data_IF_386187611026
#
_entry.id   IF_386187611026
#
_cell.length_a   1.000
_cell.length_b   1.000
_cell.length_c   1.000
_cell.angle_alpha   90.00
_cell.angle_beta   90.00
_cell.angle_gamma   90.00
#
_symmetry.space_group_name_H-M   'P 1'
#
loop_
_entity.id
_entity.type
_entity.pdbx_description
1 polymer ?
#
# COMPACT_ATOMS: atom_id res chain seq x y z
N UNK A 1 -37.47 6.40 17.19
CA UNK A 1 -37.08 8.13 17.30
C UNK A 1 -36.02 7.71 16.20
N UNK A 2 -35.54 8.74 15.29
CA UNK A 2 -34.52 8.45 14.85
C UNK A 2 -33.30 9.20 15.38
N UNK A 3 -32.36 8.70 15.91
CA UNK A 3 -31.52 8.94 16.97
C UNK A 3 -30.60 10.38 16.02
N UNK A 4 -31.35 11.43 15.94
CA UNK A 4 -29.82 13.07 15.60
C UNK A 4 -28.64 12.84 15.90
N UNK A 5 -28.29 13.11 14.87
CA UNK A 5 -26.55 12.71 14.54
C UNK A 5 -25.95 13.71 15.34
N UNK A 6 -24.93 13.60 15.97
CA UNK A 6 -23.84 14.65 16.57
C UNK A 6 -23.55 15.28 16.14
N UNK A 7 -23.21 16.74 16.54
CA UNK A 7 -22.61 17.76 15.57
C UNK A 7 -21.50 17.20 14.83
N UNK A 8 -21.81 17.99 13.61
CA UNK A 8 -20.11 17.24 12.87
C UNK A 8 -19.23 17.99 13.25
N UNK A 9 -18.99 19.13 13.46
CA UNK A 9 -17.95 19.89 14.16
C UNK A 9 -17.22 18.71 15.72
N UNK A 10 -18.29 18.39 16.52
CA UNK A 10 -17.91 17.62 17.40
C UNK A 10 -17.00 15.94 16.76
N UNK A 11 -18.07 15.55 15.94
CA UNK A 11 -17.46 14.58 15.13
C UNK A 11 -15.85 14.91 14.95
N UNK A 12 -15.64 16.08 14.18
CA UNK A 12 -14.41 16.49 13.90
C UNK A 12 -13.32 16.30 15.05
N UNK A 13 -14.22 16.97 15.86
CA UNK A 13 -13.00 17.15 17.23
C UNK A 13 -12.36 15.85 17.67
N UNK A 14 -13.78 14.64 17.57
CA UNK A 14 -13.26 13.21 17.98
C UNK A 14 -12.38 12.35 16.75
N UNK A 15 -12.19 12.71 15.59
CA UNK A 15 -11.17 11.86 14.39
C UNK A 15 -10.00 13.15 14.72
N UNK A 16 -9.90 14.19 15.07
CA UNK A 16 -8.44 14.90 15.26
C UNK A 16 -8.04 14.61 16.78
N UNK A 17 -8.78 14.29 17.54
CA UNK A 17 -7.78 14.23 18.48
C UNK A 17 -7.63 12.12 18.90
N UNK A 18 -8.14 11.83 18.08
CA UNK A 18 -7.86 10.10 17.82
C UNK A 18 -6.09 10.00 17.25
N UNK A 19 -6.38 10.63 15.91
CA UNK A 19 -5.34 11.10 15.56
C UNK A 19 -3.93 11.57 15.96
N UNK A 20 -4.10 12.47 16.62
CA UNK A 20 -2.61 13.30 17.20
C UNK A 20 -2.77 12.56 18.63
N UNK A 21 -3.50 11.90 19.11
CA UNK A 21 -3.91 11.11 20.44
C UNK A 21 -3.18 12.22 21.85
N UNK A 22 -3.68 13.56 21.59
CA UNK A 22 -3.35 14.66 22.70
C UNK A 22 -4.66 15.77 22.52
N UNK A 23 -5.36 16.26 23.25
CA UNK A 23 -6.09 17.26 23.27
C UNK A 23 -6.10 18.47 22.81
N UNK A 24 -4.66 18.59 23.58
CA UNK A 24 -3.36 20.05 23.27
C UNK A 24 -3.43 20.04 21.71
N UNK A 25 -2.91 18.70 21.22
CA UNK A 25 -2.46 19.05 19.84
C UNK A 25 -3.57 18.84 18.92
N UNK A 26 -4.60 18.14 19.44
CA UNK A 26 -6.35 18.87 18.44
C UNK A 26 -6.76 19.87 18.94
N UNK A 27 -6.58 20.59 19.61
CA UNK A 27 -6.94 21.73 19.88
C UNK A 27 -5.93 23.25 18.96
N UNK A 28 -4.79 22.66 19.38
CA UNK A 28 -3.76 23.68 18.00
C UNK A 28 -4.04 23.56 17.07
N UNK A 29 -4.30 21.90 16.18
CA UNK A 29 -4.55 22.33 14.79
C UNK A 29 -6.01 23.13 14.61
N UNK A 30 -7.32 22.53 15.83
CA UNK A 30 -8.68 23.25 15.56
C UNK A 30 -8.58 24.89 15.25
N UNK A 31 -7.54 25.16 16.22
CA UNK A 31 -7.78 26.71 16.44
C UNK A 31 -8.53 27.01 17.46
N UNK A 32 -8.70 25.70 18.70
CA UNK A 32 -9.89 25.97 20.15
C UNK A 32 -8.88 26.08 20.76
N UNK A 33 -9.65 25.86 22.23
CA UNK A 33 -8.45 25.97 23.45
C UNK A 33 -8.71 24.24 23.71
N UNK A 34 -7.94 23.47 24.90
CA UNK A 34 -7.90 22.23 24.95
C UNK A 34 -9.19 21.99 25.99
N UNK A 35 -9.49 23.07 26.70
CA UNK A 35 -11.04 22.98 27.65
C UNK A 35 -12.21 23.12 26.70
N UNK A 36 -12.27 23.46 25.47
CA UNK A 36 -13.42 23.26 24.67
C UNK A 36 -13.09 22.06 23.83
N UNK A 37 -12.41 21.29 23.52
CA UNK A 37 -12.11 20.18 22.84
C UNK A 37 -12.73 19.10 24.38
N UNK A 38 -12.20 19.39 25.56
CA UNK A 38 -12.51 18.50 26.88
C UNK A 38 -13.98 18.62 26.84
N UNK A 39 -14.68 20.10 26.66
CA UNK A 39 -15.82 20.08 26.72
C UNK A 39 -17.16 19.15 26.04
N UNK A 40 -16.33 19.40 24.85
CA UNK A 40 -16.77 18.81 23.28
C UNK A 40 -17.21 17.42 23.48
N UNK A 41 -15.82 16.71 23.80
CA UNK A 41 -16.13 15.24 23.91
C UNK A 41 -16.53 14.49 24.85
N UNK A 42 -16.95 15.62 26.22
CA UNK A 42 -17.71 15.19 27.49
C UNK A 42 -19.19 15.07 26.56
N UNK A 43 -19.82 16.11 25.95
CA UNK A 43 -20.57 16.36 25.20
C UNK A 43 -21.27 15.44 24.37
N UNK A 44 -20.42 15.09 23.38
CA UNK A 44 -20.20 13.72 22.61
C UNK A 44 -20.60 12.24 23.11
N UNK A 45 -19.65 11.79 24.60
CA UNK A 45 -19.41 10.57 25.28
C UNK A 45 -21.32 10.80 25.94
N UNK A 46 -21.72 12.15 26.29
CA UNK A 46 -23.19 11.94 26.96
C UNK A 46 -24.05 11.80 25.86
N UNK A 47 -24.05 12.21 24.35
CA UNK A 47 -25.12 11.93 23.49
C UNK A 47 -24.78 10.56 23.42
N UNK A 48 -23.81 10.08 22.85
CA UNK A 48 -23.78 8.60 21.99
C UNK A 48 -23.93 7.74 23.36
N UNK A 49 -24.38 8.20 24.49
CA UNK A 49 -23.98 7.08 25.63
C UNK A 49 -22.69 6.23 25.93
N UNK A 50 -21.07 6.69 25.25
CA UNK A 50 -20.34 5.65 25.43
C UNK A 50 -18.91 6.25 25.39
N UNK A 51 -18.55 6.28 26.71
CA UNK A 51 -16.55 6.77 26.99
C UNK A 51 -15.74 6.41 25.70
N UNK A 52 -15.19 7.67 25.25
CA UNK A 52 -14.24 7.92 24.21
C UNK A 52 -12.76 7.67 24.87
N UNK A 53 -12.83 8.31 26.03
CA UNK A 53 -11.84 8.77 26.35
C UNK A 53 -11.16 8.30 28.19
N UNK A 54 -10.47 7.72 28.28
CA UNK A 54 -10.41 7.61 29.94
C UNK A 54 -8.93 8.52 30.46
N UNK A 55 -9.24 8.96 31.69
CA UNK A 55 -7.69 9.46 32.37
C UNK A 55 -7.62 8.32 33.23
N UNK A 56 -6.16 7.96 32.80
CA UNK A 56 -5.07 7.79 33.95
C UNK A 56 -4.00 8.49 34.62
N UNK A 57 -4.28 9.27 35.70
CA UNK A 57 -3.82 10.23 36.09
C UNK A 57 -3.44 11.96 35.21
N UNK A 58 -2.52 12.25 35.06
CA UNK A 58 -2.47 13.32 34.39
C UNK A 58 -2.16 12.58 32.34
N UNK A 59 -2.39 11.28 32.35
CA UNK A 59 -3.08 10.93 30.61
C UNK A 59 -3.89 10.46 30.23
N UNK A 60 -4.12 10.92 29.35
CA UNK A 60 -5.63 10.78 28.30
C UNK A 60 -5.29 9.55 27.18
N UNK A 61 -6.58 8.74 27.67
CA UNK A 61 -6.25 7.32 26.70
C UNK A 61 -7.54 7.23 26.09
N UNK A 62 -7.39 6.82 24.23
CA UNK A 62 -8.81 6.48 23.87
C UNK A 62 -8.89 5.40 24.54
N UNK A 63 -10.47 5.22 24.14
CA UNK A 63 -10.94 3.44 24.38
C UNK A 63 -10.71 2.97 22.61
N UNK A 64 -11.18 1.67 22.80
CA UNK A 64 -11.00 0.80 21.17
C UNK A 64 -12.06 1.69 20.55
N UNK A 65 -13.14 1.88 21.05
CA UNK A 65 -14.55 2.43 20.30
C UNK A 65 -13.87 3.93 19.75
N UNK A 66 -13.30 4.59 20.70
CA UNK A 66 -13.09 5.82 19.90
C UNK A 66 -12.22 5.59 18.83
N UNK A 67 -11.21 5.15 19.14
CA UNK A 67 -10.47 4.76 17.77
C UNK A 67 -11.58 4.46 16.56
N UNK A 68 -11.90 3.37 16.54
CA UNK A 68 -13.20 2.99 15.51
C UNK A 68 -13.71 4.06 14.86
N UNK A 69 -14.27 4.53 16.07
CA UNK A 69 -14.98 5.38 15.59
C UNK A 69 -14.98 6.83 14.58
N UNK A 70 -13.67 7.15 15.52
CA UNK A 70 -12.59 8.29 14.56
C UNK A 70 -12.09 7.80 13.49
N UNK A 71 -12.04 6.97 13.36
CA UNK A 71 -10.97 6.37 11.98
C UNK A 71 -12.41 6.35 10.57
N UNK A 72 -13.69 6.40 11.04
CA UNK A 72 -14.82 6.12 10.80
C UNK A 72 -15.17 7.27 10.06
N UNK A 73 -14.73 8.20 11.24
CA UNK A 73 -15.01 9.62 11.01
C UNK A 73 -13.97 10.50 9.82
N UNK A 74 -12.89 9.86 10.48
CA UNK A 74 -11.90 10.02 9.12
C UNK A 74 -12.09 10.14 7.64
N UNK A 75 -12.71 9.13 7.19
CA UNK A 75 -13.29 8.93 6.00
C UNK A 75 -14.51 8.95 5.63
N UNK A 76 -15.54 9.53 6.08
CA UNK A 76 -16.75 10.20 5.97
C UNK A 76 -16.24 11.48 5.62
N UNK A 77 -15.43 12.57 6.57
CA UNK A 77 -15.29 13.94 6.57
C UNK A 77 -14.24 13.94 4.94
N UNK A 78 -13.28 12.87 4.59
CA UNK A 78 -12.59 12.79 3.21
C UNK A 78 -13.93 12.85 2.15
N UNK A 79 -14.84 11.93 2.25
CA UNK A 79 -15.53 12.13 1.44
C UNK A 79 -16.36 13.40 1.38
N UNK A 80 -16.97 14.07 2.57
CA UNK A 80 -17.09 15.57 2.59
C UNK A 80 -16.42 16.09 1.65
N UNK A 81 -15.47 16.38 1.81
CA UNK A 81 -14.04 17.00 1.57
C UNK A 81 -14.25 16.84 -0.08
N UNK A 82 -14.11 15.34 -0.58
CA UNK A 82 -14.38 15.26 -2.10
C UNK A 82 -15.47 15.89 -2.48
N UNK A 83 -16.81 15.90 -2.03
CA UNK A 83 -17.62 16.40 -2.71
C UNK A 83 -17.74 18.04 -2.75
N UNK A 84 -17.74 18.57 -1.87
CA UNK A 84 -17.31 19.97 -1.69
C UNK A 84 -16.25 20.64 -2.52
N UNK A 85 -15.23 19.96 -2.52
CA UNK A 85 -13.87 20.11 -3.67
C UNK A 85 -14.98 20.35 -4.85
N UNK A 86 -15.38 18.74 -5.86
CA UNK A 86 -16.05 18.71 -6.61
C UNK A 86 -17.35 19.60 -7.19
N UNK A 87 -17.52 19.89 -6.05
CA UNK A 87 -18.72 21.37 -6.69
C UNK A 87 -17.81 22.54 -6.54
N UNK A 88 -16.75 22.76 -6.17
CA UNK A 88 -15.86 24.23 -6.29
C UNK A 88 -15.15 24.23 -7.64
N UNK A 89 -15.23 22.93 -8.44
CA UNK A 89 -14.38 22.60 -9.86
C UNK A 89 -12.95 22.40 -9.90
N UNK A 90 -12.49 22.52 -8.92
CA UNK A 90 -11.32 22.64 -8.10
C UNK A 90 -10.35 21.18 -8.63
N UNK A 91 -9.75 20.76 -10.15
CA UNK A 91 -8.90 19.88 -10.40
C UNK A 91 -8.41 19.44 -9.14
N UNK A 92 -8.41 18.70 -8.25
CA UNK A 92 -7.54 17.99 -7.45
C UNK A 92 -6.67 17.37 -7.81
N UNK A 93 -5.78 17.22 -7.57
CA UNK A 93 -4.16 16.02 -7.62
C UNK A 93 -4.68 15.10 -7.76
N UNK A 94 -4.74 13.65 -8.86
CA UNK A 94 -5.28 12.33 -8.03
C UNK A 94 -4.62 11.75 -7.34
N UNK A 95 -5.32 11.16 -6.00
CA UNK A 95 -4.76 10.79 -4.72
C UNK A 95 -4.42 9.21 -5.39
N UNK A 96 -3.09 8.99 -5.50
CA UNK A 96 -2.69 7.27 -5.12
C UNK A 96 -2.00 6.83 -4.23
N UNK A 97 -2.47 5.37 -3.84
CA UNK A 97 -1.99 5.25 -2.89
C UNK A 97 -1.68 3.58 -3.64
N UNK A 98 -0.48 3.30 -3.26
CA UNK A 98 0.11 2.33 -3.84
C UNK A 98 1.29 1.83 -3.23
N UNK A 99 1.37 0.07 -3.17
CA UNK A 99 2.24 -0.89 -2.97
C UNK A 99 4.29 -0.39 -3.61
N UNK A 100 4.82 -0.03 -2.32
CA UNK A 100 6.03 0.35 -2.50
C UNK A 100 6.75 -0.01 -3.57
N UNK A 101 6.89 -1.42 -3.75
CA UNK A 101 7.50 -2.08 -4.90
C UNK A 101 6.84 -1.79 -6.49
N UNK A 102 5.28 -1.82 -6.28
CA UNK A 102 5.39 -1.95 -7.67
C UNK A 102 5.02 0.26 -7.96
N UNK A 103 4.91 0.52 -6.65
CA UNK A 103 5.23 1.89 -7.27
C UNK A 103 6.70 3.03 -7.68
N UNK A 104 7.47 2.16 -7.00
CA UNK A 104 8.92 2.26 -7.63
C UNK A 104 9.59 1.54 -9.09
N UNK A 105 8.85 0.27 -9.52
CA UNK A 105 9.51 -0.21 -10.35
C UNK A 105 8.07 0.01 -11.02
N UNK A 106 7.25 -0.10 -11.16
CA UNK A 106 6.63 -0.11 -12.28
C UNK A 106 5.80 1.01 -12.91
N UNK A 107 4.99 2.20 -11.67
CA UNK A 107 4.02 3.08 -11.66
C UNK A 107 5.44 4.59 -12.42
N UNK A 108 5.88 4.64 -11.28
CA UNK A 108 6.88 5.72 -10.99
C UNK A 108 7.67 5.92 -12.62
N UNK A 109 8.34 4.76 -13.29
CA UNK A 109 8.81 4.74 -14.52
C UNK A 109 7.75 5.38 -15.90
N UNK A 110 6.80 4.91 -15.63
CA UNK A 110 5.86 5.22 -16.71
C UNK A 110 5.07 6.38 -16.38
N UNK A 111 4.96 7.17 -15.28
CA UNK A 111 4.14 8.49 -14.84
C UNK A 111 4.68 9.49 -16.31
N UNK A 112 6.22 9.13 -16.34
CA UNK A 112 6.18 10.43 -17.89
C UNK A 112 5.39 10.21 -19.19
N UNK A 113 4.96 8.90 -19.44
CA UNK A 113 3.92 8.66 -20.27
C UNK A 113 2.53 8.92 -20.60
N UNK A 114 2.24 8.78 -19.01
CA UNK A 114 0.88 9.51 -18.52
C UNK A 114 0.95 11.05 -18.33
N UNK A 115 1.69 11.62 -17.81
CA UNK A 115 1.83 13.56 -17.89
C UNK A 115 2.04 13.94 -19.09
N UNK A 116 2.32 13.18 -20.69
CA UNK A 116 2.07 13.33 -22.06
C UNK A 116 0.67 13.80 -22.30
N UNK A 117 -0.29 13.33 -21.36
CA UNK A 117 -1.67 13.39 -21.89
C UNK A 117 -2.21 14.45 -21.66
N UNK A 118 -2.86 15.18 -22.64
CA UNK A 118 -3.47 16.01 -22.14
C UNK A 118 -4.14 16.72 -21.25
N UNK A 119 -5.14 15.49 -20.96
CA UNK A 119 -5.98 15.18 -20.07
C UNK A 119 -5.83 14.90 -18.74
N UNK A 120 -3.98 14.49 -18.69
CA UNK A 120 -3.50 14.28 -17.21
C UNK A 120 -3.63 14.74 -15.92
N UNK A 121 -3.91 14.65 -14.49
CA UNK A 121 -4.25 15.14 -13.26
C UNK A 121 -2.56 14.99 -12.91
N UNK A 122 -2.62 16.58 -12.36
CA UNK A 122 -1.74 16.31 -10.94
C UNK A 122 -1.64 14.77 -10.05
N UNK A 123 -0.61 14.20 -9.73
CA UNK A 123 -0.61 12.83 -9.03
C UNK A 123 -0.10 13.54 -7.54
N UNK A 124 -0.66 13.22 -6.41
CA UNK A 124 0.22 12.86 -5.38
C UNK A 124 -0.05 11.31 -4.34
N UNK A 125 1.23 10.80 -5.14
CA UNK A 125 1.50 9.37 -4.70
C UNK A 125 2.15 8.79 -3.52
N UNK A 126 1.41 8.32 -2.53
CA UNK A 126 1.29 7.61 -1.43
C UNK A 126 1.88 6.06 -0.99
N UNK A 127 3.03 5.69 -1.20
CA UNK A 127 3.75 4.36 -1.30
C UNK A 127 3.84 3.97 0.05
N UNK A 128 2.85 3.48 0.39
CA UNK A 128 2.80 2.37 1.54
C UNK A 128 2.15 0.85 1.73
N UNK A 129 2.47 0.08 2.65
CA UNK A 129 2.39 -1.72 2.83
C UNK A 129 0.54 -1.81 3.07
N UNK A 130 0.49 -0.79 3.99
CA UNK A 130 -1.06 -0.83 4.35
C UNK A 130 -1.99 -0.26 3.44
N UNK A 131 -3.27 -0.95 3.36
CA UNK A 131 -4.25 0.07 2.52
C UNK A 131 -4.86 0.78 3.53
N UNK A 132 -4.44 2.20 2.85
CA UNK A 132 -5.48 3.65 3.53
C UNK A 132 -6.41 3.48 3.57
N UNK A 133 -7.23 4.31 4.84
CA UNK A 133 -9.03 4.64 4.58
C UNK A 133 -9.54 4.86 3.35
N UNK A 134 -10.96 3.91 3.23
CA UNK A 134 -11.50 4.95 2.01
C UNK A 134 -11.78 6.34 2.21
N UNK A 135 -11.63 6.85 1.23
CA UNK A 135 -11.99 8.12 0.77
C UNK A 135 -10.17 8.98 1.00
N UNK A 136 -9.83 8.25 1.55
CA UNK A 136 -8.08 9.15 1.40
C UNK A 136 -7.05 9.03 0.65
N UNK A 137 -8.48 8.45 -1.03
CA UNK A 137 -7.59 8.35 -1.86
C UNK A 137 -8.41 8.08 -2.90
N UNK A 138 -8.34 8.10 -4.42
CA UNK A 138 -9.03 8.33 -5.39
C UNK A 138 -8.67 6.87 -6.20
N UNK A 139 -7.35 5.88 -5.96
CA UNK A 139 -6.91 5.01 -6.65
C UNK A 139 -6.29 4.60 -5.68
N UNK A 140 -5.88 3.00 -5.88
CA UNK A 140 -5.44 2.18 -4.62
C UNK A 140 -4.58 1.31 -5.65
N UNK A 141 -3.24 0.74 -5.79
CA UNK A 141 -2.77 -0.67 -6.02
C UNK A 141 -1.99 -1.37 -5.35
N UNK A 142 -2.81 -2.50 -4.98
CA UNK A 142 -2.49 -3.20 -3.89
C UNK A 142 -1.99 -4.37 -4.26
N UNK A 143 -1.45 -5.35 -3.93
CA UNK A 143 -1.14 -6.98 -3.67
C UNK A 143 -2.12 -7.49 -2.37
N UNK A 144 -2.92 -9.01 -3.13
CA UNK A 144 -3.68 -9.79 -2.30
C UNK A 144 -4.33 -10.52 -3.02
N UNK A 145 -5.20 -10.91 -2.55
CA UNK A 145 -6.14 -12.15 -3.28
C UNK A 145 -7.55 -11.77 -3.83
N UNK A 146 -7.43 -10.60 -3.50
CA UNK A 146 -9.39 -9.96 -3.73
C UNK A 146 -10.50 -11.09 -3.13
N UNK A 147 -11.85 -11.03 -3.26
CA UNK A 147 -12.04 -9.42 -3.50
C UNK A 147 -11.99 -8.50 -2.50
N UNK A 148 -12.49 -6.74 -2.67
CA UNK A 148 -11.86 -5.98 -2.73
C UNK A 148 -13.10 -5.37 -2.13
N UNK A 149 -14.38 -5.55 -1.13
CA UNK A 149 -15.31 -5.02 -0.68
C UNK A 149 -15.24 -3.41 -0.90
N UNK A 150 -16.19 -2.83 -1.42
CA UNK A 150 -16.46 -1.18 -1.71
C UNK A 150 -15.69 -0.65 -2.76
N UNK A 151 -15.03 -1.52 -3.65
CA UNK A 151 -14.53 -1.33 -4.49
C UNK A 151 -14.07 -1.87 -5.88
N UNK A 152 -14.80 -0.77 -6.85
CA UNK A 152 -13.97 -1.68 -7.94
C UNK A 152 -13.21 -2.13 -8.34
N UNK A 153 -12.54 -2.80 -9.52
CA UNK A 153 -11.24 -3.87 -9.03
C UNK A 153 -11.18 -4.05 -10.41
N UNK A 154 -9.39 -4.15 -10.73
CA UNK A 154 -9.61 -4.90 -11.98
C UNK A 154 -7.59 -5.60 -11.74
N UNK A 155 -7.36 -7.00 -11.78
CA UNK A 155 -6.46 -7.64 -12.09
C UNK A 155 -5.03 -7.24 -12.92
N UNK A 156 -4.08 -7.11 -12.28
CA UNK A 156 -2.91 -6.08 -13.24
C UNK A 156 -1.89 -6.95 -13.57
N UNK A 157 -1.53 -7.40 -12.48
CA UNK A 157 -0.06 -8.38 -12.43
C UNK A 157 -0.15 -9.62 -11.49
N UNK A 158 0.15 -10.98 -11.79
CA UNK A 158 0.36 -11.48 -11.00
C UNK A 158 1.72 -11.60 -10.21
N UNK A 159 1.73 -12.13 -9.15
CA UNK A 159 2.78 -11.86 -8.07
C UNK A 159 3.30 -13.21 -8.09
N UNK A 160 3.98 -13.45 -9.20
CA UNK A 160 5.08 -14.95 -9.56
C UNK A 160 6.62 -14.73 -8.94
N UNK A 161 6.93 -15.47 -8.59
CA UNK A 161 8.37 -15.59 -8.27
C UNK A 161 9.12 -16.36 -8.97
N UNK A 162 10.31 -15.84 -9.06
CA UNK A 162 11.64 -16.70 -9.73
C UNK A 162 12.74 -16.31 -9.52
N UNK A 163 13.86 -17.13 -9.02
CA UNK A 163 15.11 -16.90 -8.35
C UNK A 163 15.63 -15.33 -9.18
N UNK A 164 16.26 -14.52 -8.55
CA UNK A 164 16.82 -13.58 -9.14
C UNK A 164 18.10 -13.08 -7.86
N UNK A 165 19.37 -13.24 -8.97
CA UNK A 165 20.88 -12.81 -8.30
C UNK A 165 21.34 -11.76 -9.39
N UNK A 166 22.33 -11.13 -7.81
CA UNK A 166 23.72 -10.83 -9.06
C UNK A 166 24.37 -10.88 -10.02
N UNK A 167 24.78 -10.89 -11.04
CA UNK A 167 25.85 -11.94 -11.77
C UNK A 167 27.14 -12.40 -11.28
N UNK A 168 27.70 -11.29 -10.06
CA UNK A 168 28.57 -12.00 -9.86
C UNK A 168 28.23 -13.65 -8.99
N UNK A 169 27.37 -14.16 -8.79
CA UNK A 169 26.89 -14.99 -8.80
C UNK A 169 26.51 -16.07 -9.32
N UNK A 170 26.33 -16.22 -10.59
CA UNK A 170 25.97 -16.07 -12.10
C UNK A 170 27.18 -16.68 -12.66
N UNK A 171 27.28 -18.11 -12.92
CA UNK A 171 28.59 -18.68 -13.58
C UNK A 171 28.56 -17.91 -14.91
N UNK A 172 29.45 -17.93 -15.60
CA UNK A 172 29.60 -17.61 -17.06
C UNK A 172 28.70 -18.45 -18.03
N UNK A 173 28.19 -17.47 -19.04
CA UNK A 173 27.12 -18.28 -19.59
C UNK A 173 26.09 -18.36 -19.15
N UNK A 174 25.67 -17.82 -17.92
CA UNK A 174 24.32 -18.09 -16.97
C UNK A 174 23.76 -19.10 -16.92
N UNK A 175 24.74 -20.29 -17.23
CA UNK A 175 24.26 -21.70 -17.17
C UNK A 175 24.00 -22.16 -15.26
N UNK A 176 23.32 -21.37 -14.43
CA UNK A 176 22.70 -21.35 -13.21
C UNK A 176 22.08 -23.08 -13.44
N UNK A 177 22.25 -23.81 -12.46
CA UNK A 177 21.84 -24.75 -11.89
C UNK A 177 20.97 -24.80 -10.33
N UNK A 178 19.81 -25.77 -9.94
CA UNK A 178 19.45 -25.78 -9.01
C UNK A 178 20.49 -25.66 -7.47
N UNK A 179 21.26 -27.17 -7.91
CA UNK A 179 22.71 -27.51 -7.23
C UNK A 179 23.34 -26.25 -7.11
N UNK A 180 23.47 -25.30 -8.26
CA UNK A 180 24.39 -24.22 -8.00
C UNK A 180 23.93 -23.02 -7.00
N UNK A 181 22.91 -22.47 -6.97
CA UNK A 181 22.03 -21.97 -6.22
C UNK A 181 21.87 -22.18 -4.70
N UNK A 182 21.68 -23.55 -4.74
CA UNK A 182 22.23 -23.75 -3.41
C UNK A 182 23.45 -23.45 -2.27
N UNK A 183 24.18 -22.83 -3.22
CA UNK A 183 25.26 -22.47 -3.02
C UNK A 183 25.37 -21.22 -2.53
N UNK A 184 24.48 -20.29 -3.42
CA UNK A 184 24.69 -19.09 -3.12
C UNK A 184 23.38 -18.79 -1.44
N UNK A 185 23.60 -17.67 -0.98
CA UNK A 185 22.33 -17.39 0.45
C UNK A 185 21.56 -16.59 -0.42
N UNK A 186 19.71 -17.37 0.61
CA UNK A 186 18.44 -17.11 -0.35
C UNK A 186 18.89 -15.62 0.64
N UNK A 187 17.70 -14.81 0.30
CA UNK A 187 17.29 -13.74 0.91
C UNK A 187 15.39 -14.64 1.40
N UNK A 188 15.03 -14.78 2.69
CA UNK A 188 14.02 -15.34 3.43
C UNK A 188 12.66 -14.85 2.38
N UNK A 189 12.06 -15.80 1.72
CA UNK A 189 10.70 -16.27 1.35
C UNK A 189 10.09 -17.39 1.40
N UNK A 190 8.68 -17.77 2.00
CA UNK A 190 7.68 -18.89 2.08
C UNK A 190 7.77 -19.34 0.74
N UNK A 191 7.50 -18.76 -0.13
CA UNK A 191 7.63 -19.65 -1.34
C UNK A 191 9.04 -20.45 -2.14
N UNK A 192 10.13 -20.28 -1.17
CA UNK A 192 11.18 -20.70 -1.67
C UNK A 192 11.33 -22.73 -1.44
N UNK A 193 10.30 -23.06 -0.79
CA UNK A 193 9.81 -24.91 -0.91
C UNK A 193 9.46 -25.14 -1.86
N UNK A 194 8.11 -24.38 -2.49
CA UNK A 194 7.69 -24.74 -3.38
C UNK A 194 8.04 -24.45 -5.06
N UNK A 195 8.66 -23.78 -4.89
CA UNK A 195 10.14 -23.12 -5.78
C UNK A 195 11.10 -24.21 -6.23
N UNK A 196 11.64 -24.96 -5.45
CA UNK A 196 12.80 -25.83 -5.09
C UNK A 196 11.63 -27.45 -5.23
N UNK A 197 10.49 -27.30 -5.48
CA UNK A 197 9.57 -28.95 -5.61
C UNK A 197 9.52 -28.54 -7.13
N UNK A 198 8.98 -27.18 -7.84
CA UNK A 198 9.04 -27.26 -8.79
C UNK A 198 10.58 -27.25 -9.79
N UNK A 199 11.04 -26.58 -9.18
CA UNK A 199 12.18 -26.94 -9.90
C UNK A 199 13.03 -28.37 -9.54
N UNK A 200 12.36 -29.84 -9.73
CA UNK A 200 12.85 -30.66 -9.21
C UNK A 200 13.51 -31.27 -8.06
N UNK A 201 13.75 -30.64 -6.85
CA UNK A 201 14.48 -30.64 -6.13
C UNK A 201 13.42 -30.48 -4.28
N UNK A 202 12.50 -31.28 -4.29
CA UNK A 202 11.39 -30.90 -2.87
C UNK A 202 12.41 -30.90 -1.41
N UNK A 203 13.24 -31.77 -1.51
CA UNK A 203 14.14 -31.55 -0.47
C UNK A 203 14.85 -30.50 -0.05
N UNK A 204 15.51 -29.67 -0.80
CA UNK A 204 16.15 -28.91 -1.07
C UNK A 204 16.53 -28.15 0.63
N UNK A 205 17.48 -27.72 0.80
CA UNK A 205 18.51 -27.15 2.26
C UNK A 205 18.71 -26.41 2.03
N UNK A 206 18.70 -24.83 1.77
CA UNK A 206 18.61 -23.58 1.53
C UNK A 206 19.38 -23.20 2.40
N UNK A 207 20.70 -22.14 2.27
CA UNK A 207 20.90 -21.28 3.24
C UNK A 207 20.13 -20.12 3.21
N UNK A 208 19.99 -19.42 4.46
CA UNK A 208 18.71 -18.21 4.04
C UNK A 208 20.31 -16.79 5.00
N UNK A 209 20.01 -15.70 4.43
CA UNK A 209 20.30 -14.38 5.05
C UNK A 209 19.64 -14.67 6.59
N UNK A 210 20.63 -14.13 7.34
CA UNK A 210 20.00 -13.69 8.47
C UNK A 210 18.97 -12.31 8.39
N UNK A 211 19.18 -11.39 7.62
CA UNK A 211 18.51 -10.40 7.12
C UNK A 211 16.90 -10.65 6.72
N UNK A 212 16.15 -9.84 6.93
CA UNK A 212 14.81 -10.01 6.44
C UNK A 212 14.77 -8.63 5.86
N UNK A 213 13.91 -8.44 4.93
CA UNK A 213 13.14 -7.12 4.38
C UNK A 213 12.19 -6.82 4.55
N UNK A 214 11.35 -5.76 4.60
CA UNK A 214 9.73 -5.33 4.76
C UNK A 214 8.76 -5.51 3.40
N UNK A 215 9.66 -5.53 2.28
CA UNK A 215 9.24 -5.50 0.67
C UNK A 215 10.49 -6.20 -0.71
N UNK A 216 9.79 -6.33 -1.30
CA UNK A 216 10.57 -6.55 -2.84
C UNK A 216 11.85 -5.64 -3.14
N UNK A 217 11.21 -4.23 -2.92
CA UNK A 217 11.89 -3.44 -3.59
C UNK A 217 13.37 -3.56 -2.55
N UNK A 218 13.03 -3.76 -1.41
CA UNK A 218 14.48 -3.79 -1.40
C UNK A 218 15.56 -5.35 -0.99
N UNK A 219 14.65 -6.20 -1.01
CA UNK A 219 14.85 -7.42 -1.43
C UNK A 219 15.55 -7.39 -2.95
N UNK A 220 15.11 -6.73 -3.63
CA UNK A 220 16.04 -6.89 -5.21
C UNK A 220 16.95 -5.82 -5.17
N UNK A 221 17.19 -5.07 -4.43
CA UNK A 221 18.67 -4.08 -3.60
C UNK A 221 19.03 -5.30 -3.11
N UNK A 222 19.11 -5.43 -2.35
CA UNK A 222 20.05 -6.81 -1.74
C UNK A 222 20.39 -7.85 -2.34
N UNK A 223 19.52 -8.29 -3.34
CA UNK A 223 20.32 -9.21 -4.36
C UNK A 223 21.11 -8.38 -5.60
N UNK A 224 20.98 -7.50 -5.77
CA UNK A 224 21.82 -6.85 -6.85
C UNK A 224 23.04 -6.15 -6.16
N UNK A 225 23.08 -5.64 -4.73
CA UNK A 225 24.02 -6.14 -4.06
C UNK A 225 25.08 -6.99 -3.80
N UNK A 226 24.07 -8.33 -3.92
CA UNK A 226 24.68 -9.80 -4.18
C UNK A 226 24.74 -9.83 -2.95
N UNK A 227 24.21 -9.70 -1.39
CA UNK A 227 24.22 -10.60 -0.34
C UNK A 227 23.17 -12.11 -0.51
N UNK A 228 22.82 -11.62 -2.00
CA UNK A 228 21.84 -13.68 -1.69
C UNK A 228 20.65 -13.46 -2.80
N UNK A 229 19.83 -14.58 -3.34
CA UNK A 229 19.10 -14.75 -4.34
C UNK A 229 17.92 -14.30 -3.67
N UNK A 230 16.98 -13.48 -4.34
CA UNK A 230 15.60 -13.68 -3.87
C UNK A 230 14.47 -13.92 -4.98
N UNK A 231 13.64 -14.16 -4.82
CA UNK A 231 12.07 -14.46 -5.19
C UNK A 231 11.64 -13.53 -5.90
N UNK A 232 11.60 -12.97 -7.44
CA UNK A 232 11.13 -11.69 -7.41
C UNK A 232 10.02 -11.68 -8.93
N UNK A 233 9.45 -10.95 -9.11
CA UNK A 233 8.28 -10.74 -10.32
C UNK A 233 9.19 -10.43 -11.72
N UNK A 234 9.71 -10.92 -12.28
CA UNK A 234 10.38 -10.42 -13.54
C UNK A 234 9.48 -9.57 -14.21
N UNK A 235 8.11 -9.49 -14.24
CA UNK A 235 6.97 -8.51 -14.22
C UNK A 235 7.35 -6.73 -14.19
N UNK A 236 8.00 -7.07 -12.58
CA UNK A 236 8.29 -5.73 -12.30
C UNK A 236 9.49 -5.49 -12.11
N UNK A 237 10.65 -6.43 -12.03
CA UNK A 237 12.37 -6.09 -12.05
C UNK A 237 12.94 -6.35 -13.68
N UNK A 238 12.18 -6.32 -14.72
CA UNK A 238 12.49 -6.04 -16.02
C UNK A 238 13.51 -5.18 -16.06
N UNK A 239 13.83 -3.88 -16.02
CA UNK A 239 14.75 -2.69 -15.79
C UNK A 239 16.36 -3.36 -15.10
N UNK A 240 16.27 -4.31 -14.23
CA UNK A 240 17.60 -4.56 -13.57
C UNK A 240 17.69 -5.86 -14.07
N UNK A 241 17.42 -6.90 -14.60
CA UNK A 241 17.33 -7.61 -15.91
C UNK A 241 17.67 -6.83 -16.79
N UNK A 242 17.23 -5.94 -17.45
CA UNK A 242 17.94 -5.60 -19.32
C UNK A 242 19.17 -4.51 -19.14
N UNK A 243 19.36 -3.85 -17.12
CA UNK A 243 20.53 -3.14 -17.10
C UNK A 243 21.86 -4.41 -16.99
N UNK A 244 21.44 -5.50 -16.46
CA UNK A 244 22.45 -6.95 -15.87
C UNK A 244 22.56 -6.27 -14.49
N UNK A 245 22.19 -5.47 -14.27
CA UNK A 245 22.05 -5.57 -12.53
C UNK A 245 21.96 -6.72 -11.46
N UNK A 246 20.42 -7.68 -12.05
CA UNK A 246 20.26 -8.86 -12.10
C UNK A 246 20.16 -9.66 -12.82
N UNK A 247 20.47 -10.97 -12.94
CA UNK A 247 20.37 -12.22 -13.60
C UNK A 247 18.87 -13.12 -13.26
N UNK A 248 18.29 -13.46 -13.95
CA UNK A 248 17.17 -14.24 -13.79
C UNK A 248 16.80 -15.68 -14.82
N UNK A 249 17.93 -16.43 -14.02
CA UNK A 249 18.41 -17.79 -15.01
C UNK A 249 17.61 -18.88 -14.82
N UNK A 250 16.24 -18.60 -14.36
CA UNK A 250 15.59 -20.10 -14.52
C UNK A 250 14.33 -19.56 -15.20
N UNK A 251 13.54 -20.38 -15.69
CA UNK A 251 11.87 -20.04 -16.45
C UNK A 251 10.77 -20.84 -15.25
N UNK A 252 11.54 -21.64 -14.25
CA UNK A 252 9.95 -21.71 -13.22
C UNK A 252 9.74 -20.78 -12.48
N UNK A 253 8.73 -20.43 -12.99
CA UNK A 253 8.32 -19.49 -11.73
C UNK A 253 6.88 -19.92 -10.41
N UNK A 254 7.08 -19.67 -9.32
CA UNK A 254 6.23 -20.26 -8.12
C UNK A 254 5.10 -19.00 -8.31
N UNK A 255 4.13 -19.60 -8.63
CA UNK A 255 2.69 -18.67 -8.24
C UNK A 255 2.63 -17.76 -6.68
N UNK A 256 2.94 -16.71 -6.51
CA UNK A 256 2.43 -15.99 -5.20
C UNK A 256 0.86 -15.79 -5.51
N UNK A 257 0.67 -16.19 -4.00
CA UNK A 257 -0.91 -16.03 -2.95
C UNK A 257 -1.51 -15.10 -3.68
N UNK A 258 -0.97 -14.05 -4.11
CA UNK A 258 -1.62 -12.89 -4.56
C UNK A 258 -1.37 -12.14 -5.77
N UNK A 259 -2.35 -11.55 -6.27
CA UNK A 259 -1.88 -10.38 -7.45
C UNK A 259 -1.90 -8.85 -6.73
N UNK A 260 -1.31 -8.04 -8.29
CA UNK A 260 -1.86 -6.47 -8.43
C UNK A 260 -2.35 -6.25 -8.59
N UNK A 261 -3.59 -5.29 -8.06
CA UNK A 261 -5.07 -5.20 -8.29
C UNK A 261 -4.84 -3.62 -8.21
N UNK A 262 -5.64 -3.27 -9.57
CA UNK A 262 -6.23 -1.75 -9.56
C UNK A 262 -7.47 -1.52 -9.02
N UNK A 263 -7.32 -0.85 -7.61
CA UNK A 263 -8.50 -0.36 -7.37
C UNK A 263 -9.48 1.15 -7.02
N UNK A 264 -10.76 1.64 -7.24
CA UNK A 264 -11.43 3.05 -7.44
C UNK A 264 -12.71 2.36 -6.45
N UNK A 265 -13.33 3.76 -6.83
CA UNK A 265 -14.42 4.03 -6.31
C UNK A 265 -15.22 4.46 -7.27
N UNK A 266 -15.99 4.73 -7.00
CA UNK A 266 -17.54 4.72 -8.82
C UNK A 266 -17.37 6.73 -8.22
N UNK A 267 -17.53 6.60 -7.39
CA UNK A 267 -17.44 8.48 -7.20
C UNK A 267 -15.84 8.87 -6.90
N UNK A 268 -14.90 8.76 -7.02
CA UNK A 268 -13.85 9.29 -7.07
C UNK A 268 -12.67 8.62 -8.17
N UNK A 269 -13.06 8.21 -9.23
CA UNK A 269 -12.51 7.46 -10.68
C UNK A 269 -12.08 8.29 -11.42
N UNK A 270 -10.75 9.07 -11.54
CA UNK A 270 -10.44 9.82 -12.54
C UNK A 270 -10.16 8.72 -13.85
N UNK A 271 -11.18 8.50 -14.54
CA UNK A 271 -11.41 7.72 -15.81
C UNK A 271 -10.17 7.61 -17.03
N UNK A 272 -9.94 8.80 -16.99
CA UNK A 272 -8.01 8.88 -17.61
C UNK A 272 -7.13 8.54 -17.48
N UNK A 273 -7.09 7.89 -16.00
CA UNK A 273 -5.92 7.35 -15.32
C UNK A 273 -6.19 6.05 -15.14
N UNK A 274 -7.59 5.97 -14.95
CA UNK A 274 -8.15 4.27 -15.39
C UNK A 274 -8.05 3.71 -16.54
N UNK A 275 -8.27 3.94 -17.64
CA UNK A 275 -8.13 4.22 -19.25
C UNK A 275 -6.69 4.05 -19.73
N UNK A 276 -5.94 4.69 -19.04
CA UNK A 276 -4.59 4.69 -18.92
C UNK A 276 -3.76 3.79 -18.67
N UNK A 277 -3.81 3.45 -16.95
CA UNK A 277 -3.56 2.05 -16.40
C UNK A 277 -3.86 1.03 -17.03
N UNK A 278 -5.10 0.50 -17.86
CA UNK A 278 -5.42 -0.65 -17.99
C UNK A 278 -4.95 -0.67 -19.50
N UNK A 279 -4.88 0.39 -20.38
CA UNK A 279 -3.95 -0.07 -21.54
C UNK A 279 -3.02 -0.33 -21.24
N UNK A 280 -2.17 -0.16 -20.57
CA UNK A 280 -0.70 -0.64 -20.20
C UNK A 280 -0.51 -2.11 -19.65
N UNK A 281 -1.50 -3.02 -19.24
CA UNK A 281 -1.89 -4.04 -19.51
C UNK A 281 -2.30 -4.85 -20.18
N UNK A 282 -2.71 -4.27 -21.36
CA UNK A 282 -3.98 -4.83 -22.48
C UNK A 282 -5.20 -5.08 -21.70
N UNK A 283 -5.80 -4.60 -21.18
CA UNK A 283 -7.32 -4.57 -20.33
C UNK A 283 -7.85 -3.64 -20.80
N UNK A 284 -9.32 -3.66 -21.38
CA UNK A 284 -10.10 -3.15 -22.19
C UNK A 284 -11.03 -2.39 -20.55
#
# INVERSE_FOLDING_TARGET
MPKTLPPLESLRVLATCVRLGTFSRAAAELGITPTAVSQRMRALEAQIGVTLFRRHGPKLTTTDRARALGQRINEALSLVHGAVDDCRRIKHPLRITCAPTFAARWLVPRLVSYQTLPSASAIVLDATQSLSPQGSFDVAIRSGCGPWPGYESVRLLADDGTPMLSPKWAPPGNRMTVKKLLRVPLIPDSRWAEWFKLAGVPNAKPRFVAARFPNYELEAQAAVKGIGAALLSPGLFTDFITQGALVAPFSSKVEGPSCYWLLWTKQCADAHFLSWMKSQFGIA
#
